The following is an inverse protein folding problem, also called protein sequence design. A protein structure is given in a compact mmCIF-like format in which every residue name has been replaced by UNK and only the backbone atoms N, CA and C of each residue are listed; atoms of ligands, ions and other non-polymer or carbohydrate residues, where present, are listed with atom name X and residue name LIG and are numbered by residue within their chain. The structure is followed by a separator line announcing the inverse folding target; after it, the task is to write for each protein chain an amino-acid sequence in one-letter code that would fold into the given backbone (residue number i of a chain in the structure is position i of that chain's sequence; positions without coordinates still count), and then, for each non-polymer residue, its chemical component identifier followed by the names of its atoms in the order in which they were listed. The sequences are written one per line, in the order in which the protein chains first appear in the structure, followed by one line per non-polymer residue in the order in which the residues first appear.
data_IF_995446501002
#
_entry.id   IF_995446501002
#
_cell.length_a   1.000
_cell.length_b   1.000
_cell.length_c   1.000
_cell.angle_alpha   90.00
_cell.angle_beta   90.00
_cell.angle_gamma   90.00
#
_symmetry.space_group_name_H-M   'P 1'
#
loop_
_entity.id
_entity.type
_entity.pdbx_description
1 polymer ?
#
# COMPACT_ATOMS: atom_id res chain seq x y z
N UNK A 1 3.11 9.48 -44.84
CA UNK A 1 3.67 7.85 -44.39
C UNK A 1 4.55 8.72 -43.25
N UNK A 2 3.88 8.74 -42.00
CA UNK A 2 4.68 9.67 -40.78
C UNK A 2 4.96 8.69 -39.74
N UNK A 3 6.23 7.95 -39.58
CA UNK A 3 6.48 7.04 -38.35
C UNK A 3 6.42 8.23 -37.23
N UNK A 4 5.40 7.52 -36.28
CA UNK A 4 4.96 7.95 -34.65
C UNK A 4 6.12 7.01 -34.14
N UNK A 5 7.48 7.64 -33.56
CA UNK A 5 8.61 7.57 -32.82
C UNK A 5 7.74 7.71 -31.16
N UNK A 6 7.81 6.05 -31.30
CA UNK A 6 8.03 5.81 -29.55
C UNK A 6 8.51 6.03 -29.12
N UNK A 7 8.63 7.40 -28.13
CA UNK A 7 9.47 7.66 -26.99
C UNK A 7 9.46 6.72 -26.14
N UNK A 8 11.01 6.09 -26.18
CA UNK A 8 11.53 5.34 -25.10
C UNK A 8 11.62 6.22 -23.87
N UNK A 9 10.82 6.06 -22.58
CA UNK A 9 11.59 6.66 -21.52
C UNK A 9 12.94 6.40 -21.18
N UNK A 10 14.35 7.12 -21.42
CA UNK A 10 15.13 7.00 -21.01
C UNK A 10 15.23 6.45 -19.51
N UNK A 11 16.60 5.23 -19.21
CA UNK A 11 16.49 4.39 -18.02
C UNK A 11 17.49 5.67 -17.28
N UNK A 12 17.00 7.08 -16.51
CA UNK A 12 17.50 7.75 -16.17
C UNK A 12 17.75 7.21 -14.57
N UNK A 13 18.93 7.20 -14.66
CA UNK A 13 19.62 6.10 -13.21
C UNK A 13 19.13 6.21 -11.98
N UNK A 14 19.13 5.12 -11.36
CA UNK A 14 18.71 4.59 -9.92
C UNK A 14 19.34 5.96 -9.01
N UNK A 15 18.10 7.15 -9.24
CA UNK A 15 18.59 8.20 -8.23
C UNK A 15 19.02 7.73 -6.95
N UNK A 16 19.76 8.51 -6.13
CA UNK A 16 20.58 8.54 -4.72
C UNK A 16 19.32 8.77 -4.01
N UNK A 17 18.83 8.02 -3.02
CA UNK A 17 17.99 8.77 -1.58
C UNK A 17 17.43 7.38 -1.21
N UNK A 18 16.63 7.33 -0.05
CA UNK A 18 15.94 6.16 0.20
C UNK A 18 14.68 6.71 1.17
N UNK A 19 13.80 6.02 1.17
CA UNK A 19 12.31 6.35 1.80
C UNK A 19 12.53 5.41 3.21
N UNK A 20 12.18 6.54 4.11
CA UNK A 20 11.30 6.47 5.49
C UNK A 20 10.31 5.64 5.63
N UNK A 21 10.31 4.81 5.77
CA UNK A 21 8.55 4.10 6.37
C UNK A 21 8.13 4.12 7.66
N UNK A 22 7.46 4.94 8.60
CA UNK A 22 7.16 4.78 10.04
C UNK A 22 5.90 4.40 10.13
N UNK A 23 6.07 3.34 10.85
CA UNK A 23 4.35 2.37 11.57
C UNK A 23 4.53 1.24 11.79
N UNK A 24 3.83 0.21 12.17
CA UNK A 24 3.94 -0.80 12.77
C UNK A 24 4.41 -2.09 11.73
N UNK A 25 4.84 -2.73 12.99
CA UNK A 25 5.26 -4.18 12.52
C UNK A 25 5.15 -5.00 13.41
N UNK A 26 4.09 -5.94 12.87
CA UNK A 26 4.19 -6.74 14.25
C UNK A 26 4.05 -8.52 13.72
N UNK A 27 3.37 -9.39 14.77
CA UNK A 27 3.12 -10.79 14.34
C UNK A 27 1.44 -11.48 14.33
N UNK A 28 1.20 -11.68 13.01
CA UNK A 28 0.01 -12.32 12.54
C UNK A 28 0.15 -13.71 13.18
N UNK A 29 -0.91 -14.01 14.48
CA UNK A 29 -0.39 -15.56 14.84
C UNK A 29 -2.26 -15.83 13.92
N UNK A 30 -2.10 -17.19 13.63
CA UNK A 30 -3.51 -17.67 13.61
C UNK A 30 -3.52 -18.90 14.40
N UNK A 31 -4.41 -18.81 15.35
CA UNK A 31 -4.89 -20.20 16.16
C UNK A 31 -6.25 -21.07 15.99
N UNK A 32 -5.78 -22.69 15.44
CA UNK A 32 -6.76 -23.61 15.04
C UNK A 32 -7.20 -24.07 15.88
N UNK A 33 -8.69 -24.45 15.86
CA UNK A 33 -9.23 -25.64 17.07
C UNK A 33 -8.41 -26.66 17.57
N UNK A 34 -7.69 -26.98 17.10
CA UNK A 34 -6.49 -28.45 17.20
C UNK A 34 -5.65 -27.99 18.08
N UNK A 35 -5.35 -26.57 18.68
CA UNK A 35 -4.13 -26.12 19.15
C UNK A 35 -3.14 -25.59 18.74
N UNK A 36 -3.06 -26.18 17.00
CA UNK A 36 -1.63 -25.67 16.16
C UNK A 36 -1.90 -23.67 16.33
N UNK A 37 -0.67 -23.43 15.93
CA UNK A 37 -0.57 -22.29 15.84
C UNK A 37 0.34 -22.06 14.79
N UNK A 38 0.18 -20.23 13.24
CA UNK A 38 1.22 -20.36 12.81
C UNK A 38 1.37 -18.62 13.50
N UNK A 39 2.73 -18.00 13.09
CA UNK A 39 3.07 -16.63 13.63
C UNK A 39 3.79 -16.70 12.26
N UNK A 40 3.21 -15.00 11.77
CA UNK A 40 3.90 -14.67 10.42
C UNK A 40 3.84 -13.15 10.96
N UNK A 41 5.47 -12.91 10.05
CA UNK A 41 5.37 -11.44 10.40
C UNK A 41 4.33 -10.46 9.43
N UNK A 42 3.84 -9.10 9.55
CA UNK A 42 3.00 -8.70 9.72
C UNK A 42 3.04 -6.86 9.50
N UNK A 43 2.14 -6.13 9.89
CA UNK A 43 2.07 -4.45 9.69
C UNK A 43 2.22 -4.27 8.35
N UNK A 44 1.13 -3.14 8.23
CA UNK A 44 0.97 -2.52 6.49
C UNK A 44 2.35 -1.75 6.13
N UNK A 45 2.75 -0.80 6.95
CA UNK A 45 3.97 -0.29 7.05
C UNK A 45 4.97 -0.93 6.86
N UNK A 46 5.52 -2.13 7.57
CA UNK A 46 6.31 -3.01 7.26
C UNK A 46 6.43 -4.15 5.41
N UNK A 47 5.03 -4.46 4.99
CA UNK A 47 5.47 -4.89 3.79
C UNK A 47 5.05 -3.66 2.81
N UNK A 48 4.73 -2.74 3.13
CA UNK A 48 5.44 -1.50 2.20
C UNK A 48 6.70 -1.52 1.99
N UNK A 49 7.67 -0.89 3.36
CA UNK A 49 9.33 -1.07 3.06
C UNK A 49 9.67 -2.75 2.40
N UNK A 50 9.28 -3.71 2.95
CA UNK A 50 9.21 -4.87 1.96
C UNK A 50 9.53 -4.75 0.71
N UNK A 51 8.32 -4.30 -0.10
CA UNK A 51 7.97 -4.22 -1.35
C UNK A 51 9.05 -3.26 -2.01
N UNK A 52 9.29 -2.09 -0.94
CA UNK A 52 10.32 -0.97 -1.29
C UNK A 52 11.58 -1.79 -1.84
N UNK A 53 12.34 -2.72 -0.79
CA UNK A 53 13.53 -2.70 -0.40
C UNK A 53 13.82 -4.23 -1.71
N UNK A 54 12.41 -5.32 -2.03
CA UNK A 54 12.25 -6.22 -2.92
C UNK A 54 12.29 -5.13 -4.51
N UNK A 55 11.95 -4.17 -4.68
CA UNK A 55 12.12 -3.28 -5.72
C UNK A 55 13.62 -2.81 -6.02
N UNK A 56 14.60 -2.83 -4.84
CA UNK A 56 15.93 -1.86 -4.69
C UNK A 56 15.91 -0.58 -4.69
N UNK A 57 14.60 -0.51 -3.69
CA UNK A 57 15.07 0.97 -3.51
C UNK A 57 15.61 0.76 -1.75
N UNK A 58 16.17 1.95 -1.38
CA UNK A 58 16.74 2.00 0.12
C UNK A 58 15.65 1.97 0.93
N UNK A 59 15.39 0.77 1.51
CA UNK A 59 14.08 1.30 2.53
C UNK A 59 14.53 1.14 4.11
N UNK A 60 14.25 2.37 5.04
CA UNK A 60 14.86 2.20 6.19
C UNK A 60 12.95 2.12 6.79
N UNK A 61 12.92 1.37 8.12
CA UNK A 61 11.43 1.42 8.50
C UNK A 61 11.82 1.43 10.31
N UNK A 62 10.97 2.81 10.47
CA UNK A 62 11.34 3.37 11.50
C UNK A 62 9.53 2.50 12.75
N UNK A 63 10.08 1.62 13.30
CA UNK A 63 8.72 0.80 14.11
C UNK A 63 8.73 0.40 15.20
N UNK A 64 8.14 0.00 16.25
CA UNK A 64 8.13 -0.47 17.72
C UNK A 64 8.05 -1.79 18.10
N UNK A 65 9.01 -2.48 17.69
CA UNK A 65 9.05 -3.91 18.10
C UNK A 65 9.55 -3.88 19.26
N UNK A 66 9.33 -5.13 20.32
CA UNK A 66 10.08 -5.39 21.40
C UNK A 66 11.15 -6.56 21.28
N UNK A 67 12.16 -5.96 22.23
CA UNK A 67 13.57 -7.25 22.24
C UNK A 67 13.48 -8.33 22.94
N UNK A 68 12.39 -9.34 21.80
CA UNK A 68 11.92 -10.56 22.22
C UNK A 68 11.86 -11.43 20.55
N UNK A 69 11.17 -12.68 21.33
CA UNK A 69 11.51 -13.67 20.04
C UNK A 69 10.80 -13.21 18.53
N UNK A 70 9.42 -13.05 19.14
CA UNK A 70 8.85 -12.29 18.14
C UNK A 70 9.35 -11.30 17.25
N UNK A 71 10.14 -10.14 17.77
CA UNK A 71 10.52 -8.89 17.27
C UNK A 71 11.76 -9.64 16.27
N UNK A 72 12.30 -10.35 16.89
CA UNK A 72 13.80 -11.27 15.98
C UNK A 72 13.08 -11.76 14.89
N UNK A 73 12.22 -12.39 15.14
CA UNK A 73 11.25 -12.85 13.63
C UNK A 73 10.97 -12.09 12.54
N UNK A 74 10.67 -11.05 13.09
CA UNK A 74 9.51 -9.41 12.10
C UNK A 74 11.04 -8.81 11.51
N UNK A 75 12.09 -8.59 12.25
CA UNK A 75 13.43 -7.80 11.94
C UNK A 75 13.98 -9.36 11.26
N UNK A 76 14.17 -10.48 11.09
CA UNK A 76 15.14 -11.01 10.34
C UNK A 76 14.38 -11.37 8.92
N UNK A 77 12.85 -11.36 9.02
CA UNK A 77 11.88 -11.17 7.64
C UNK A 77 12.41 -9.82 7.14
N UNK A 78 12.26 -8.82 7.31
CA UNK A 78 12.68 -7.21 7.11
C UNK A 78 13.81 -7.10 6.47
N UNK A 79 14.97 -7.50 7.12
CA UNK A 79 16.41 -7.76 6.85
C UNK A 79 16.56 -8.41 5.73
N UNK A 80 15.99 -9.45 6.07
CA UNK A 80 16.28 -10.43 4.45
C UNK A 80 16.11 -10.31 2.75
N UNK A 81 15.40 -9.22 3.14
CA UNK A 81 14.66 -8.00 1.45
C UNK A 81 15.33 -7.08 1.92
N UNK A 82 16.27 -6.88 2.30
CA UNK A 82 17.31 -5.61 2.48
C UNK A 82 16.51 -4.13 3.14
N UNK A 83 15.47 -4.47 4.13
CA UNK A 83 15.26 -3.12 5.04
C UNK A 83 15.67 -3.30 6.30
N UNK A 84 16.26 -1.77 6.43
CA UNK A 84 17.12 -1.18 7.46
C UNK A 84 16.22 -1.01 8.09
N UNK A 85 16.29 -1.87 9.73
CA UNK A 85 14.82 -1.48 10.61
C UNK A 85 15.89 -0.42 11.55
N UNK A 86 15.39 0.38 12.26
CA UNK A 86 15.35 1.69 12.95
C UNK A 86 15.56 1.06 14.33
N UNK A 87 16.22 1.85 15.06
CA UNK A 87 16.25 1.34 16.90
C UNK A 87 16.24 2.91 17.05
N UNK A 88 14.84 2.82 18.12
CA UNK A 88 14.52 4.27 18.60
C UNK A 88 15.49 4.43 19.86
N UNK A 89 15.25 5.27 20.68
CA UNK A 89 15.43 5.26 22.18
C UNK A 89 14.59 4.32 23.31
N UNK A 90 13.52 4.47 22.55
CA UNK A 90 12.40 3.16 23.78
C UNK A 90 12.09 2.00 22.53
N UNK A 91 11.80 1.19 23.21
CA UNK A 91 10.79 -0.05 22.44
C UNK A 91 9.84 -0.73 23.27
N UNK A 92 8.82 -1.30 23.09
CA UNK A 92 7.29 -2.11 23.83
C UNK A 92 8.33 -2.95 24.66
N UNK A 93 7.29 -3.14 25.55
CA UNK A 93 7.68 -4.54 26.66
C UNK A 93 7.54 -5.66 25.58
N UNK A 94 6.61 -5.71 24.86
CA UNK A 94 6.73 -7.07 23.76
C UNK A 94 6.09 -6.79 23.02
N UNK A 95 6.60 -7.22 21.22
CA UNK A 95 6.03 -7.17 19.97
C UNK A 95 4.92 -7.65 20.15
N UNK A 96 4.24 -6.42 19.35
CA UNK A 96 2.43 -6.30 18.99
C UNK A 96 2.42 -7.50 18.41
N UNK A 97 0.75 -8.50 18.76
CA UNK A 97 0.51 -9.95 17.87
C UNK A 97 -0.91 -9.32 17.58
N UNK A 98 -1.63 -9.77 16.13
CA UNK A 98 -2.83 -9.63 15.91
C UNK A 98 -3.06 -11.37 16.10
N UNK A 99 -3.87 -11.65 16.46
CA UNK A 99 -4.00 -13.21 17.15
C UNK A 99 -5.75 -13.89 16.20
N UNK A 100 -5.95 -14.21 15.04
CA UNK A 100 -6.58 -15.05 14.09
C UNK A 100 -6.70 -16.22 14.84
N UNK A 101 -8.21 -16.16 16.03
CA UNK A 101 -8.73 -17.18 16.35
C UNK A 101 -9.59 -18.06 15.60
N UNK A 102 -9.45 -19.04 14.74
CA UNK A 102 -10.37 -19.62 13.88
C UNK A 102 -11.41 -20.81 14.78
N UNK A 103 -12.67 -20.65 14.08
CA UNK A 103 -13.36 -21.87 15.03
C UNK A 103 -13.62 -23.75 14.25
N UNK A 104 -14.29 -24.20 14.15
CA UNK A 104 -14.33 -25.56 13.42
C UNK A 104 -15.09 -25.11 12.04
N UNK A 105 -15.47 -24.05 12.37
CA UNK A 105 -15.80 -23.51 10.48
C UNK A 105 -15.25 -22.77 9.62
N UNK A 106 -14.31 -22.82 10.01
CA UNK A 106 -13.08 -21.58 9.50
C UNK A 106 -13.10 -20.35 9.83
N UNK A 107 -14.48 -19.74 10.74
CA UNK A 107 -14.59 -18.35 11.08
C UNK A 107 -13.94 -17.81 11.97
N UNK A 108 -13.39 -16.52 11.92
CA UNK A 108 -12.24 -15.62 12.74
C UNK A 108 -12.77 -15.19 13.19
N UNK A 109 -12.41 -14.65 14.53
CA UNK A 109 -12.29 -13.87 15.50
C UNK A 109 -10.86 -13.40 16.29
N UNK A 110 -10.87 -12.12 16.32
CA UNK A 110 -9.40 -11.38 16.40
C UNK A 110 -8.96 -10.72 17.66
N UNK A 111 -8.15 -11.24 18.24
CA UNK A 111 -7.36 -10.22 19.29
C UNK A 111 -6.71 -9.39 19.16
N UNK A 112 -6.26 -8.50 20.00
CA UNK A 112 -5.28 -7.42 19.38
C UNK A 112 -4.29 -7.01 20.53
N UNK A 113 -3.09 -7.86 20.88
CA UNK A 113 -2.16 -7.51 22.02
C UNK A 113 -1.10 -6.00 21.16
N UNK A 114 -1.81 -5.27 21.06
CA UNK A 114 -0.63 -4.12 20.12
C UNK A 114 -0.78 -3.32 21.32
N UNK A 115 0.52 -2.15 21.28
CA UNK A 115 1.02 -1.31 21.46
C UNK A 115 1.81 -0.37 20.71
N UNK A 116 1.01 1.08 20.22
CA UNK A 116 1.81 1.65 19.42
C UNK A 116 2.55 2.95 20.23
N UNK A 117 3.47 3.07 19.85
CA UNK A 117 4.35 4.52 19.91
C UNK A 117 5.58 5.10 19.16
N UNK A 118 5.63 5.90 18.90
CA UNK A 118 6.97 6.50 18.51
C UNK A 118 7.81 6.85 18.98
N UNK A 119 9.48 6.33 19.27
CA UNK A 119 10.43 6.98 19.92
C UNK A 119 10.69 7.79 19.48
N UNK A 120 11.31 8.63 21.25
CA UNK A 120 11.54 10.41 20.59
C UNK A 120 12.80 11.12 19.59
N UNK A 121 13.87 9.65 19.33
CA UNK A 121 14.91 9.40 18.98
C UNK A 121 15.57 8.32 18.16
N UNK A 122 15.83 8.04 16.84
CA UNK A 122 16.21 6.74 16.93
C UNK A 122 17.63 7.18 15.62
N UNK A 123 18.06 5.93 15.23
CA UNK A 123 19.69 6.27 14.51
C UNK A 123 19.12 6.14 13.16
N UNK A 124 18.57 7.33 12.75
CA UNK A 124 18.87 7.23 11.16
C UNK A 124 19.58 8.31 10.70
N UNK A 125 20.27 8.39 9.31
CA UNK A 125 20.94 8.82 8.76
C UNK A 125 20.84 10.29 8.61
N UNK A 126 22.13 10.76 8.69
CA UNK A 126 22.02 12.50 8.68
C UNK A 126 21.43 13.41 7.25
N UNK A 127 21.31 12.73 6.04
CA UNK A 127 21.16 12.96 5.01
C UNK A 127 19.36 12.72 5.17
N UNK A 128 18.28 13.96 4.58
CA UNK A 128 16.91 13.70 4.58
C UNK A 128 16.38 12.00 3.60
N UNK A 129 15.05 11.46 4.02
CA UNK A 129 14.56 10.81 3.52
C UNK A 129 14.26 11.75 2.15
N UNK A 130 14.30 10.43 0.74
CA UNK A 130 13.42 11.61 -0.10
C UNK A 130 12.16 11.54 -0.57
N UNK A 131 11.49 10.27 0.42
CA UNK A 131 10.33 10.50 0.66
C UNK A 131 10.38 9.54 2.22
N UNK A 132 8.69 9.99 2.67
CA UNK A 132 8.33 9.46 3.89
C UNK A 132 7.00 9.20 3.71
N UNK A 133 6.75 7.55 4.06
CA UNK A 133 5.59 7.00 4.03
C UNK A 133 5.25 6.67 5.56
N UNK A 134 3.83 6.60 5.55
CA UNK A 134 3.15 6.10 6.86
C UNK A 134 1.57 5.74 6.09
N UNK A 135 0.68 4.77 7.35
CA UNK A 135 -0.26 4.38 7.05
C UNK A 135 -0.72 4.12 8.68
N UNK A 136 -2.37 3.04 8.06
CA UNK A 136 -2.56 2.11 8.80
C UNK A 136 -2.57 2.57 10.10
N UNK A 137 -2.74 1.42 11.07
CA UNK A 137 -3.29 2.45 12.87
C UNK A 137 -1.93 2.76 13.23
N UNK A 138 -1.00 2.87 12.82
CA UNK A 138 0.54 3.42 13.12
C UNK A 138 -0.20 5.37 13.13
N UNK A 139 -0.71 5.71 11.92
CA UNK A 139 -1.40 7.07 11.84
C UNK A 139 -2.81 7.22 12.79
N UNK A 140 -2.87 6.74 13.37
CA UNK A 140 -4.39 6.53 14.39
C UNK A 140 -4.43 6.20 15.18
N UNK A 141 -3.75 5.02 15.83
CA UNK A 141 -3.16 5.00 17.38
C UNK A 141 -2.76 5.53 18.66
N UNK A 142 -3.23 5.93 19.45
CA UNK A 142 -2.93 6.72 20.52
C UNK A 142 -2.34 5.76 21.77
N UNK A 143 -0.68 6.36 22.15
CA UNK A 143 0.03 7.62 21.57
C UNK A 143 0.76 7.70 20.20
N UNK A 144 1.02 7.10 19.56
CA UNK A 144 1.82 7.11 18.55
C UNK A 144 1.16 7.73 17.23
N UNK A 145 -0.09 7.80 16.72
CA UNK A 145 -0.70 8.84 15.80
C UNK A 145 -0.24 9.86 16.05
N UNK A 146 -0.94 11.10 17.01
CA UNK A 146 -0.57 12.17 16.81
C UNK A 146 1.28 12.51 16.67
N UNK A 147 2.30 11.59 17.43
CA UNK A 147 3.49 11.87 16.84
C UNK A 147 4.18 11.57 15.32
N UNK A 148 2.97 10.74 14.72
CA UNK A 148 3.31 10.24 13.06
C UNK A 148 3.18 11.46 12.33
N UNK A 149 1.89 11.69 12.81
CA UNK A 149 1.35 13.39 12.24
C UNK A 149 2.70 14.44 12.45
N UNK A 150 3.29 14.68 13.82
CA UNK A 150 3.91 15.47 13.64
C UNK A 150 5.81 15.29 13.08
N UNK A 151 5.98 14.17 13.06
CA UNK A 151 7.25 13.77 11.94
C UNK A 151 6.69 13.81 10.82
N UNK A 152 5.82 13.29 9.97
CA UNK A 152 5.50 13.86 9.17
C UNK A 152 5.60 15.13 8.70
N UNK A 153 5.07 16.59 9.38
CA UNK A 153 4.92 17.76 9.60
C UNK A 153 6.42 18.27 9.20
N UNK A 154 7.13 17.73 10.10
CA UNK A 154 8.77 18.17 9.92
C UNK A 154 9.33 17.72 8.73
N UNK A 155 8.75 17.19 8.56
CA UNK A 155 9.53 16.41 7.07
C UNK A 155 8.99 17.11 5.47
N UNK A 156 7.85 17.83 6.23
CA UNK A 156 7.04 18.14 4.77
C UNK A 156 8.45 19.39 3.75
N UNK A 157 9.02 19.70 4.48
CA UNK A 157 10.04 20.74 4.08
C UNK A 157 11.29 20.10 2.69
N UNK A 158 11.38 18.79 3.40
CA UNK A 158 12.80 17.93 2.64
C UNK A 158 12.37 16.60 2.00
N UNK A 159 11.26 16.01 2.23
CA UNK A 159 10.79 14.90 1.63
C UNK A 159 9.48 15.10 0.84
N UNK A 160 8.82 13.90 0.25
CA UNK A 160 7.36 14.00 -0.56
C UNK A 160 6.78 13.03 0.54
N UNK A 161 5.89 13.37 1.06
CA UNK A 161 4.82 13.09 2.00
C UNK A 161 3.88 11.66 1.54
N UNK A 162 3.90 10.26 2.19
CA UNK A 162 3.28 9.65 0.99
C UNK A 162 2.20 8.61 2.22
N UNK A 163 0.57 8.85 2.14
CA UNK A 163 -0.18 8.09 3.07
C UNK A 163 -1.01 7.02 2.61
N UNK A 164 -1.43 5.95 3.46
CA UNK A 164 -2.25 5.03 2.91
C UNK A 164 -3.03 5.02 4.06
N UNK A 165 -4.37 5.19 4.05
CA UNK A 165 -5.69 5.26 5.89
C UNK A 165 -5.07 3.69 5.84
N UNK A 166 -5.30 2.60 5.43
CA UNK A 166 -5.73 1.47 5.25
C UNK A 166 -6.06 0.68 6.60
N UNK A 167 -7.51 1.56 6.52
CA UNK A 167 -8.34 1.43 8.02
C UNK A 167 -8.44 0.23 8.24
N UNK A 168 -8.50 -0.32 9.83
CA UNK A 168 -8.96 -1.57 10.97
C UNK A 168 -10.15 -1.46 11.64
N UNK A 169 -11.28 -1.09 10.93
CA UNK A 169 -12.33 -0.91 12.13
C UNK A 169 -12.56 -1.83 13.46
N UNK A 170 -12.14 -2.39 13.27
CA UNK A 170 -11.71 -3.06 14.64
C UNK A 170 -10.85 -3.10 15.80
N UNK A 171 -9.98 -2.25 15.21
CA UNK A 171 -8.58 -1.03 16.17
C UNK A 171 -8.98 -0.18 16.21
N UNK A 172 -9.66 0.67 14.96
CA UNK A 172 -10.10 2.49 14.85
C UNK A 172 -11.18 2.59 15.52
N UNK A 173 -11.83 1.83 15.99
CA UNK A 173 -13.57 2.47 16.71
C UNK A 173 -14.29 2.84 15.42
N UNK A 174 -14.93 4.13 15.69
CA UNK A 174 -16.07 4.53 15.49
C UNK A 174 -15.45 5.90 13.81
N UNK A 175 -15.77 5.38 12.71
CA UNK A 175 -15.05 5.88 11.99
C UNK A 175 -15.57 7.55 11.61
N UNK A 176 -16.62 7.96 12.31
CA UNK A 176 -16.61 9.59 12.63
C UNK A 176 -15.79 10.09 13.15
N UNK A 177 -14.77 9.42 14.36
CA UNK A 177 -13.84 9.62 15.26
C UNK A 177 -12.61 9.70 14.54
N UNK A 178 -12.54 8.66 13.69
CA UNK A 178 -11.56 8.41 12.73
C UNK A 178 -11.29 9.47 11.37
N UNK A 179 -12.70 9.38 10.54
CA UNK A 179 -12.60 10.65 9.52
C UNK A 179 -11.86 11.72 9.60
N UNK A 180 -12.00 12.65 10.85
CA UNK A 180 -11.46 13.60 11.08
C UNK A 180 -9.89 14.01 11.18
N UNK A 181 -9.22 12.64 11.62
CA UNK A 181 -7.52 12.48 11.87
C UNK A 181 -7.17 12.07 10.34
N UNK A 182 -8.11 11.25 9.34
CA UNK A 182 -7.48 10.69 8.24
C UNK A 182 -7.50 12.07 7.43
N UNK A 183 -8.53 12.73 7.32
CA UNK A 183 -9.03 13.84 6.35
C UNK A 183 -7.52 15.27 7.02
N UNK A 184 -7.28 15.15 8.35
CA UNK A 184 -5.90 15.89 8.52
C UNK A 184 -4.83 15.52 8.06
N UNK A 185 -4.71 14.17 7.63
CA UNK A 185 -3.54 13.69 7.68
C UNK A 185 -3.20 14.09 5.90
N UNK A 186 -4.37 13.39 5.21
CA UNK A 186 -4.71 13.56 4.10
C UNK A 186 -4.31 15.63 3.19
N UNK A 187 -4.97 16.63 4.41
CA UNK A 187 -4.12 17.45 3.98
C UNK A 187 -2.89 18.40 4.02
N UNK A 188 -1.93 17.26 4.77
CA UNK A 188 -0.32 17.20 4.92
C UNK A 188 0.14 16.74 4.08
N UNK A 189 -0.17 15.58 3.38
CA UNK A 189 0.87 14.98 2.04
C UNK A 189 0.52 14.91 0.85
N UNK A 190 1.48 14.63 -0.18
CA UNK A 190 1.62 14.71 -1.29
C UNK A 190 0.97 13.91 -2.15
N UNK A 191 0.50 12.44 -1.94
CA UNK A 191 0.29 11.44 -2.15
C UNK A 191 -0.30 10.81 -0.86
N UNK A 192 -1.73 10.59 -1.51
CA UNK A 192 -2.50 9.60 -0.97
C UNK A 192 -2.42 8.08 -1.74
N UNK A 193 -2.78 6.82 -1.19
CA UNK A 193 -3.43 5.81 -1.72
C UNK A 193 -4.97 5.45 -0.91
N UNK A 194 -5.66 5.07 -1.13
CA UNK A 194 -6.99 4.15 -0.41
C UNK A 194 -7.40 3.54 -0.88
N UNK A 195 -8.10 2.65 -0.59
CA UNK A 195 -9.22 1.78 -0.92
C UNK A 195 -10.64 2.06 -1.33
N UNK A 196 -11.55 1.26 -1.71
CA UNK A 196 -12.99 1.89 -2.38
C UNK A 196 -13.71 1.16 -0.52
N UNK A 197 -13.52 0.27 -0.14
CA UNK A 197 -13.61 -0.07 1.18
C UNK A 197 -13.38 0.68 2.47
N UNK A 198 -12.34 1.12 2.35
CA UNK A 198 -11.88 2.26 3.54
C UNK A 198 -12.69 3.81 3.40
N UNK A 199 -12.98 3.98 2.06
CA UNK A 199 -13.48 5.30 2.09
C UNK A 199 -15.44 4.87 1.77
N UNK A 200 -15.78 3.87 1.93
CA UNK A 200 -17.01 3.29 2.27
C UNK A 200 -17.21 3.16 3.70
N UNK A 201 -16.43 2.87 4.47
CA UNK A 201 -16.44 2.96 5.69
C UNK A 201 -16.34 4.20 6.13
N UNK A 202 -15.36 5.06 5.57
CA UNK A 202 -15.28 6.31 6.27
C UNK A 202 -16.42 7.09 5.91
N UNK A 203 -17.31 7.71 4.94
CA UNK A 203 -18.30 8.01 4.40
C UNK A 203 -19.20 7.06 3.39
N UNK A 204 -19.78 6.43 3.94
CA UNK A 204 -21.04 5.68 3.52
C UNK A 204 -21.85 6.61 2.91
N UNK A 205 -22.27 5.73 1.42
CA UNK A 205 -23.12 6.37 0.32
C UNK A 205 -22.39 7.42 -0.30
N UNK A 206 -21.65 7.62 -0.13
CA UNK A 206 -20.53 9.04 -0.81
C UNK A 206 -19.81 7.78 -2.06
N UNK A 207 -19.83 8.35 -3.29
CA UNK A 207 -19.04 7.66 -4.40
C UNK A 207 -17.84 8.29 -4.22
N UNK A 208 -16.62 6.91 -3.57
CA UNK A 208 -15.30 6.77 -3.96
C UNK A 208 -14.50 8.19 -5.14
N UNK A 209 -15.14 8.72 -6.05
CA UNK A 209 -14.30 9.42 -7.12
C UNK A 209 -14.48 10.81 -6.52
N UNK A 210 -16.07 10.80 -5.55
CA UNK A 210 -16.41 12.32 -5.15
C UNK A 210 -15.58 12.58 -4.07
N UNK A 211 -14.79 11.29 -3.41
CA UNK A 211 -14.08 11.87 -1.90
C UNK A 211 -12.64 11.95 -2.60
N UNK A 212 -12.17 10.98 -3.73
CA UNK A 212 -10.71 11.30 -4.22
C UNK A 212 -10.85 12.41 -5.01
N UNK A 213 -11.94 13.23 -5.38
CA UNK A 213 -11.97 14.94 -6.07
C UNK A 213 -12.04 15.88 -4.77
N UNK A 214 -12.41 15.49 -4.13
CA UNK A 214 -12.38 16.40 -2.74
C UNK A 214 -10.61 16.54 -1.69
N UNK A 215 -10.74 15.36 -1.73
CA UNK A 215 -9.35 14.99 -0.72
C UNK A 215 -8.24 15.91 -1.67
N UNK A 216 -8.11 15.67 -3.10
CA UNK A 216 -7.11 15.92 -3.82
C UNK A 216 -7.23 17.68 -3.92
N UNK A 217 -8.07 18.22 -3.77
CA UNK A 217 -8.78 20.01 -3.68
C UNK A 217 -7.71 20.33 -2.64
N UNK A 218 -7.49 19.35 -1.05
CA UNK A 218 -7.18 19.74 0.06
C UNK A 218 -5.67 20.01 0.11
N UNK A 219 -4.47 19.61 -0.58
CA UNK A 219 -3.33 18.94 -0.59
C UNK A 219 -2.61 18.61 -1.41
N UNK A 220 -2.88 16.99 -1.39
CA UNK A 220 -2.42 15.74 -2.30
C UNK A 220 -2.23 16.22 -3.84
N UNK A 221 -0.99 16.29 -4.80
CA UNK A 221 -0.90 16.13 -5.73
C UNK A 221 -1.44 14.91 -7.11
N UNK A 222 -1.43 14.07 -6.28
CA UNK A 222 -2.23 12.53 -6.35
C UNK A 222 -3.08 11.79 -5.39
N UNK A 223 -4.18 11.55 -5.44
CA UNK A 223 -5.24 10.64 -4.83
C UNK A 223 -5.09 9.02 -5.64
N UNK A 224 -4.67 8.11 -5.09
CA UNK A 224 -5.23 6.85 -5.76
C UNK A 224 -6.31 5.78 -4.87
N UNK A 225 -7.44 4.88 -5.80
CA UNK A 225 -8.08 4.38 -5.25
C UNK A 225 -8.26 3.20 -5.90
N UNK A 226 -8.03 2.12 -4.70
CA UNK A 226 -8.12 0.57 -5.23
C UNK A 226 -9.64 -0.05 -5.26
N UNK A 227 -9.45 -0.70 -5.97
CA UNK A 227 -11.20 -1.37 -6.36
C UNK A 227 -11.07 -2.90 -6.16
N UNK A 228 -10.05 -3.86 -5.07
CA UNK A 228 -9.45 -5.00 -5.58
C UNK A 228 -9.14 -5.34 -6.60
N UNK A 229 -9.80 -6.61 -7.41
CA UNK A 229 -9.88 -7.40 -8.81
C UNK A 229 -10.45 -6.66 -9.39
N UNK A 230 -10.86 -4.75 -9.75
CA UNK A 230 -11.54 -4.30 -10.78
C UNK A 230 -10.14 -3.35 -10.96
N UNK A 231 -9.04 -3.04 -10.25
CA UNK A 231 -8.33 -2.22 -10.81
C UNK A 231 -7.84 -1.14 -9.14
N UNK A 232 -7.87 -0.15 -10.39
CA UNK A 232 -7.62 1.43 -9.43
C UNK A 232 -7.82 2.19 -10.61
N UNK A 233 -8.33 3.28 -10.01
CA UNK A 233 -8.43 5.21 -10.38
C UNK A 233 -7.57 5.83 -9.70
N UNK A 234 -6.79 7.03 -10.49
CA UNK A 234 -6.16 8.29 -9.47
C UNK A 234 -6.95 9.63 -10.09
N UNK A 235 -6.90 10.56 -9.36
CA UNK A 235 -7.23 11.47 -9.54
C UNK A 235 -6.07 12.41 -9.28
N UNK A 236 -5.52 13.78 -10.07
CA UNK A 236 -4.93 14.46 -9.77
C UNK A 236 -4.88 15.70 -9.78
N UNK A 237 -4.27 16.55 -8.67
CA UNK A 237 -4.52 17.97 -8.97
C UNK A 237 -4.21 18.76 -10.29
N UNK A 238 -3.87 18.13 -10.95
CA UNK A 238 -3.90 18.91 -12.33
C UNK A 238 -5.42 18.58 -13.15
N UNK A 239 -5.93 18.09 -12.68
CA UNK A 239 -7.39 17.85 -13.12
C UNK A 239 -7.50 16.48 -13.60
N UNK A 240 -6.08 15.45 -14.52
CA UNK A 240 -6.60 14.23 -14.72
C UNK A 240 -7.28 13.23 -13.89
N UNK A 241 -7.77 12.48 -14.77
CA UNK A 241 -8.84 11.13 -14.00
C UNK A 241 -8.43 9.82 -15.08
N UNK A 242 -7.78 8.95 -14.16
CA UNK A 242 -7.43 7.75 -15.23
C UNK A 242 -7.56 6.50 -14.59
N UNK A 243 -8.20 5.64 -15.20
CA UNK A 243 -8.17 4.22 -14.24
C UNK A 243 -7.49 3.00 -15.12
N UNK A 244 -7.17 1.98 -14.60
CA UNK A 244 -6.29 0.83 -14.39
C UNK A 244 -7.01 -0.68 -14.60
N UNK A 245 -7.09 -1.33 -14.80
CA UNK A 245 -7.54 -2.64 -14.80
C UNK A 245 -6.65 -3.49 -14.18
N UNK A 246 -6.90 -4.07 -12.97
CA UNK A 246 -6.02 -5.25 -12.71
C UNK A 246 -5.76 -6.18 -13.26
N UNK A 247 -4.55 -7.02 -13.48
CA UNK A 247 -4.25 -7.95 -14.20
C UNK A 247 -4.92 -9.52 -13.83
N UNK A 248 -5.67 -9.92 -14.67
CA UNK A 248 -6.35 -11.32 -14.37
C UNK A 248 -5.18 -12.16 -13.69
N UNK A 249 -5.45 -13.12 -12.36
CA UNK A 249 -4.32 -14.05 -12.03
C UNK A 249 -5.82 -14.95 -11.08
N UNK A 250 -4.34 -16.30 -10.71
CA UNK A 250 -5.10 -17.31 -9.86
C UNK A 250 -4.47 -16.52 -8.50
N UNK A 251 -5.55 -15.97 -7.79
CA UNK A 251 -5.83 -15.83 -6.45
C UNK A 251 -4.77 -16.97 -5.25
N UNK A 252 -3.94 -16.68 -4.58
CA UNK A 252 -3.65 -17.72 -3.63
C UNK A 252 -3.87 -17.31 -2.05
N UNK A 253 -3.35 -15.66 -2.03
CA UNK A 253 -4.01 -15.13 -0.89
C UNK A 253 -4.07 -13.68 -1.22
N UNK A 254 -4.61 -12.72 -0.59
CA UNK A 254 -5.09 -11.26 -0.89
C UNK A 254 -4.38 -10.60 -0.03
N UNK A 255 -3.54 -11.01 1.23
CA UNK A 255 -3.11 -10.25 2.06
C UNK A 255 -1.18 -9.75 1.50
N UNK A 256 -1.39 -8.36 1.79
CA UNK A 256 -0.38 -7.57 1.47
C UNK A 256 -1.03 -6.29 -0.24
N UNK A 257 -1.94 -7.79 -0.89
CA UNK A 257 -1.77 -6.50 -1.83
C UNK A 257 -2.25 -5.45 -2.11
N UNK A 258 -2.67 -4.44 -1.12
CA UNK A 258 -2.51 -2.72 -0.72
C UNK A 258 -1.75 -2.09 -0.41
N UNK A 259 -0.75 -3.21 0.02
CA UNK A 259 0.53 -2.68 0.42
C UNK A 259 1.66 -2.34 -0.71
N UNK A 260 1.79 -3.93 -1.16
CA UNK A 260 2.53 -3.81 -2.63
C UNK A 260 2.12 -2.94 -3.23
N UNK A 261 0.90 -2.65 -3.99
CA UNK A 261 0.25 -1.81 -4.80
C UNK A 261 0.86 0.02 -4.22
N UNK A 262 0.91 0.01 -2.36
CA UNK A 262 1.39 1.34 -2.22
C UNK A 262 2.67 1.40 -2.48
N UNK A 263 3.86 0.08 -2.10
CA UNK A 263 5.43 0.29 -2.16
C UNK A 263 5.60 0.30 -4.13
N UNK A 264 4.70 -0.37 -5.00
CA UNK A 264 4.37 -0.30 -6.31
C UNK A 264 4.67 1.69 -6.51
N UNK A 265 3.56 2.12 -5.93
CA UNK A 265 3.24 3.79 -6.28
C UNK A 265 4.26 4.39 -5.44
N UNK A 266 4.92 4.33 -4.79
CA UNK A 266 6.00 5.06 -4.15
C UNK A 266 7.41 4.42 -5.71
N UNK A 267 7.55 3.30 -5.65
CA UNK A 267 8.80 3.15 -6.83
C UNK A 267 8.70 3.60 -8.43
N UNK A 268 7.43 3.94 -8.39
CA UNK A 268 7.12 3.95 -9.49
C UNK A 268 7.19 5.60 -9.94
N UNK A 269 6.58 6.43 -9.02
CA UNK A 269 7.14 7.88 -8.39
C UNK A 269 8.35 8.24 -8.23
N UNK A 270 9.54 7.11 -7.57
CA UNK A 270 10.97 7.20 -7.77
C UNK A 270 11.32 7.41 -9.10
N UNK A 271 10.83 6.30 -10.17
CA UNK A 271 11.45 6.35 -11.16
C UNK A 271 11.29 6.82 -12.36
N UNK A 272 10.21 7.44 -12.33
CA UNK A 272 9.59 8.83 -12.71
C UNK A 272 10.63 9.83 -12.40
N UNK A 273 11.25 10.05 -11.16
CA UNK A 273 11.68 11.53 -10.44
C UNK A 273 10.91 12.12 -10.30
N UNK A 274 9.84 12.05 -9.36
CA UNK A 274 8.75 12.93 -9.10
C UNK A 274 8.60 13.18 -7.46
N UNK A 275 9.87 12.43 -6.99
CA UNK A 275 9.72 12.22 -5.32
C UNK A 275 11.20 13.36 -5.21
N UNK A 276 11.15 13.90 -3.12
CA UNK A 276 11.65 14.87 -2.93
C UNK A 276 10.86 16.21 -2.93
N UNK A 277 11.36 16.57 -1.70
CA UNK A 277 10.23 18.17 -2.03
C UNK A 277 10.66 19.11 -2.54
N UNK A 278 12.01 19.07 -3.51
CA UNK A 278 12.30 20.06 -4.72
C UNK A 278 11.77 19.46 -5.70
N UNK A 279 10.45 18.11 -5.58
CA UNK A 279 10.02 17.88 -7.29
C UNK A 279 8.38 17.95 -7.27
N UNK A 280 8.10 18.93 -6.07
CA UNK A 280 6.51 18.97 -5.83
C UNK A 280 5.77 19.27 -6.36
N UNK A 281 6.05 20.69 -6.88
CA UNK A 281 5.58 21.06 -8.02
C UNK A 281 5.46 20.21 -9.65
N UNK A 282 6.63 19.36 -9.96
CA UNK A 282 6.70 18.64 -10.99
C UNK A 282 5.48 17.61 -10.76
N UNK A 283 5.96 17.28 -9.52
CA UNK A 283 4.35 15.80 -8.97
C UNK A 283 2.91 16.27 -9.31
N UNK A 284 2.82 17.97 -9.12
CA UNK A 284 1.74 18.22 -8.89
C UNK A 284 1.21 18.60 -10.37
N UNK A 285 2.25 18.68 -11.19
CA UNK A 285 1.81 19.15 -12.77
C UNK A 285 2.30 17.78 -13.43
N UNK A 286 2.03 16.39 -12.83
CA UNK A 286 2.28 15.43 -13.42
C UNK A 286 1.38 14.96 -14.49
N UNK A 287 2.02 14.74 -16.13
CA UNK A 287 1.20 14.30 -17.26
C UNK A 287 0.39 12.98 -17.10
N UNK A 288 -0.52 12.65 -17.61
CA UNK A 288 -1.38 11.78 -17.29
C UNK A 288 -0.94 10.40 -18.29
N UNK A 289 0.03 10.25 -18.62
CA UNK A 289 0.54 8.94 -19.65
C UNK A 289 1.40 8.34 -18.28
N UNK A 290 2.06 9.48 -17.54
CA UNK A 290 3.33 9.17 -16.55
C UNK A 290 2.66 8.28 -15.32
N UNK A 291 1.37 9.38 -14.81
CA UNK A 291 0.27 8.20 -14.30
C UNK A 291 -0.30 6.99 -14.19
N UNK A 292 -0.61 6.83 -15.33
CA UNK A 292 -0.99 5.78 -16.18
C UNK A 292 -0.34 4.79 -16.16
N UNK A 293 1.22 4.90 -16.37
CA UNK A 293 2.53 4.01 -16.61
C UNK A 293 2.76 3.67 -15.41
N UNK A 294 2.94 4.14 -14.14
CA UNK A 294 2.66 4.24 -12.40
C UNK A 294 1.75 3.11 -12.29
N UNK A 295 0.53 3.16 -12.65
CA UNK A 295 -0.83 2.74 -12.10
C UNK A 295 -0.57 0.81 -12.78
N UNK A 296 -0.45 0.91 -14.14
CA UNK A 296 -0.52 -0.33 -14.52
C UNK A 296 0.87 -1.09 -13.74
N UNK A 297 1.96 -0.44 -13.26
CA UNK A 297 2.95 -0.99 -12.73
C UNK A 297 2.50 -1.43 -11.45
N UNK A 298 1.63 -0.33 -10.57
CA UNK A 298 1.19 -1.33 -9.28
C UNK A 298 0.46 -2.49 -9.25
N UNK A 299 -0.69 -2.29 -10.08
CA UNK A 299 -1.66 -3.04 -10.73
C UNK A 299 -1.27 -4.22 -10.85
N UNK A 300 0.49 -4.36 -11.39
CA UNK A 300 0.63 -5.73 -11.94
C UNK A 300 1.50 -6.47 -10.56
N UNK A 301 2.45 -5.44 -9.93
CA UNK A 301 2.84 -5.56 -8.02
C UNK A 301 2.11 -6.12 -7.76
N UNK A 302 0.49 -5.60 -7.55
CA UNK A 302 -0.56 -6.20 -6.39
C UNK A 302 -0.70 -7.68 -7.04
N UNK A 303 -0.91 -8.20 -8.47
CA UNK A 303 -1.48 -9.48 -9.24
C UNK A 303 -0.19 -10.20 -9.06
N UNK A 304 0.61 -9.70 -8.79
CA UNK A 304 2.30 -11.01 -8.59
C UNK A 304 2.13 -11.14 -7.17
N UNK A 305 1.56 -10.05 -6.40
CA UNK A 305 1.55 -10.59 -4.96
C UNK A 305 0.63 -11.44 -4.28
N UNK A 306 -0.97 -11.23 -4.75
CA UNK A 306 -1.82 -12.32 -4.85
C UNK A 306 -1.81 -13.30 -4.96
N UNK A 307 -0.97 -13.46 -6.04
CA UNK A 307 -1.03 -15.21 -7.29
C UNK A 307 0.00 -15.57 -5.95
N UNK A 308 0.65 -15.14 -4.61
CA UNK A 308 1.64 -15.93 -4.08
C UNK A 308 0.94 -16.23 -2.50
N UNK A 309 1.25 -16.92 -1.72
CA UNK A 309 0.60 -16.60 -0.14
C UNK A 309 1.52 -15.79 0.91
N UNK A 310 0.80 -15.20 1.55
CA UNK A 310 1.24 -14.13 2.42
C UNK A 310 1.43 -12.46 1.64
N UNK A 311 1.74 -11.74 2.32
CA UNK A 311 2.48 -10.68 1.64
C UNK A 311 3.96 -10.43 1.02
N UNK A 312 3.88 -11.25 0.01
CA UNK A 312 4.71 -11.60 -1.14
C UNK A 312 5.15 -10.86 -2.28
N UNK A 313 5.64 -9.40 -2.31
CA UNK A 313 5.67 -8.81 -3.15
C UNK A 313 6.77 -9.29 -3.73
N UNK A 314 6.65 -8.69 -5.45
CA UNK A 314 7.87 -9.08 -6.60
C UNK A 314 9.38 -8.70 -6.01
N UNK A 315 10.32 -9.20 -6.21
CA UNK A 315 11.62 -8.38 -6.98
C UNK A 315 11.60 -7.50 -8.27
N UNK A 316 12.57 -6.71 -8.29
CA UNK A 316 12.58 -6.12 -9.78
C UNK A 316 12.54 -7.03 -10.39
N UNK A 317 14.05 -8.20 -10.58
CA UNK A 317 13.54 -8.77 -11.67
C UNK A 317 12.39 -9.54 -11.94
N UNK A 318 11.73 -9.96 -11.22
CA UNK A 318 10.26 -10.83 -11.23
C UNK A 318 9.64 -9.95 -12.11
N UNK A 319 9.47 -8.77 -11.44
CA UNK A 319 8.66 -7.16 -12.41
C UNK A 319 9.11 -7.27 -13.44
N UNK A 320 10.43 -7.61 -13.63
CA UNK A 320 10.87 -7.06 -15.30
C UNK A 320 10.87 -8.13 -16.00
N UNK A 321 10.37 -9.39 -15.87
CA UNK A 321 10.34 -10.40 -16.60
C UNK A 321 9.11 -10.50 -16.94
N UNK A 322 8.75 -10.95 -17.88
CA UNK A 322 8.08 -11.12 -19.26
C UNK A 322 6.69 -12.26 -18.48
N UNK A 323 5.98 -11.51 -18.26
CA UNK A 323 4.70 -12.97 -17.68
C UNK A 323 4.02 -14.00 -18.93
N UNK A 324 4.35 -14.91 -18.27
CA UNK A 324 4.54 -16.23 -19.54
C UNK A 324 2.97 -16.99 -19.50
N UNK A 325 2.22 -16.57 -18.41
CA UNK A 325 0.56 -16.80 -18.58
C UNK A 325 -0.38 -15.67 -18.71
N UNK A 326 -0.06 -14.14 -19.37
CA UNK A 326 -1.31 -13.49 -19.55
C UNK A 326 -2.09 -14.11 -20.79
N UNK A 327 -3.24 -15.17 -20.57
CA UNK A 327 -3.95 -15.32 -21.80
C UNK A 327 -4.54 -14.40 -21.94
N UNK A 328 -4.37 -13.96 -23.13
CA UNK A 328 -4.75 -13.08 -24.09
C UNK A 328 -6.60 -12.90 -23.75
N UNK A 329 -7.08 -11.80 -23.58
CA UNK A 329 -9.21 -11.75 -23.51
C UNK A 329 -10.03 -12.49 -24.51
N UNK A 330 -10.50 -13.48 -24.66
CA UNK A 330 -11.25 -14.21 -25.46
C UNK A 330 -12.12 -12.90 -25.57
N UNK A 331 -12.85 -12.49 -26.53
CA UNK A 331 -13.73 -11.32 -26.92
C UNK A 331 -14.87 -12.23 -26.87
N UNK A 332 -15.90 -11.66 -25.65
CA UNK A 332 -17.14 -12.11 -25.40
C UNK A 332 -18.09 -12.01 -26.95
N UNK A 333 -17.97 -13.03 -28.00
CA UNK A 333 -18.80 -12.98 -28.58
C UNK A 333 -20.22 -13.31 -28.13
N UNK A 334 -21.57 -12.96 -28.18
CA UNK A 334 -22.61 -12.94 -27.61
C UNK A 334 -22.86 -14.43 -27.88
N UNK A 335 -23.77 -15.16 -26.87
CA UNK A 335 -24.33 -16.49 -27.28
C UNK A 335 -25.46 -16.35 -28.01
N UNK A 336 -25.52 -17.08 -29.56
CA UNK A 336 -26.57 -17.34 -30.64
C UNK A 336 -27.37 -18.13 -29.37
N UNK A 337 -28.41 -18.18 -29.11
CA UNK A 337 -29.33 -18.70 -28.24
C UNK A 337 -29.94 -19.54 -29.27
N UNK A 338 -30.08 -20.98 -28.88
CA UNK A 338 -31.00 -22.18 -29.89
C UNK A 338 -31.92 -22.12 -30.08
N UNK A 339 -32.46 -22.11 -31.42
CA UNK A 339 -33.57 -22.06 -31.79
C UNK A 339 -33.72 -23.93 -31.83
N UNK A 340 -34.94 -24.22 -30.78
CA UNK A 340 -35.83 -25.21 -30.60
C UNK A 340 -37.07 -25.33 -31.67
N UNK A 341 -36.42 -26.60 -32.37
CA UNK A 341 -38.24 -26.86 -33.42
C UNK A 341 -39.16 -28.05 -32.57
N UNK A 342 -40.13 -27.59 -32.59
CA UNK A 342 -41.71 -28.60 -32.60
C UNK A 342 -41.77 -28.79 -31.17
N UNK A 343 -43.12 -28.83 -30.41
CA UNK A 343 -44.00 -28.72 -31.11
C UNK A 343 -44.97 -30.05 -31.36
N UNK A 344 -46.04 -30.70 -30.27
CA UNK A 344 -47.15 -31.17 -30.32
C UNK A 344 -47.93 -31.99 -29.11
N UNK A 345 -49.20 -31.39 -28.48
CA UNK A 345 -49.86 -32.51 -27.91
C UNK A 345 -50.52 -33.05 -26.61
N UNK A 346 -51.26 -32.90 -25.95
CA UNK A 346 -52.41 -33.15 -25.31
C UNK A 346 -51.81 -33.07 -23.99
#
# INVERSE_FOLDING_TARGET
MSVTRTGRVPAGGAGAGRALVVGEALVDAVRHPDGSSAEHPGGSPANVALGLARLGRRADLLTWLGADARGDLVRRHLEASGVRVLHGDRTPAATPVATAHLDPAGVATYEFDLEWDLPSTWDEDADDALVVHTGSIAAVLTPGGPKVADLLGSRRATSTLTYDPNLRPALMGDPADVLPVVERLVRGVDVVKVSDEDLAWLQPGVAPAEIAETWVRTGPALVVVTHGGEGAFAVTSAGARLSVAAPRVTVADTVGAGDSFMGGLIDGLWSAGLLGAGRRAALHDVDADTVQAVLERCARIAAITVSRPGANPPTRVELDEPTTDAQPAVDATTPTLPTDPKGAGA
#
